data_IF_702138595903
#
_entry.id   IF_702138595903
#
_cell.length_a   1.000
_cell.length_b   1.000
_cell.length_c   1.000
_cell.angle_alpha   90.00
_cell.angle_beta   90.00
_cell.angle_gamma   90.00
#
_symmetry.space_group_name_H-M   'P 1'
#
loop_
_entity.id
_entity.type
_entity.pdbx_description
1 polymer ?
#
# COMPACT_ATOMS: atom_id res chain seq x y z
N UNK A 1 -16.15 -21.35 7.46
CA UNK A 1 -16.08 -20.15 6.83
C UNK A 1 -15.91 -20.63 5.22
N UNK A 2 -16.04 -20.12 4.22
CA UNK A 2 -15.95 -20.51 2.92
C UNK A 2 -14.83 -19.38 2.22
N UNK A 3 -13.74 -19.76 1.75
CA UNK A 3 -12.75 -19.01 1.32
C UNK A 3 -12.71 -17.88 0.59
N UNK A 4 -12.81 -16.58 0.80
CA UNK A 4 -12.67 -15.80 -0.73
C UNK A 4 -11.69 -14.98 -0.56
N UNK A 5 -11.13 -15.43 -1.34
CA UNK A 5 -9.35 -14.92 -1.27
C UNK A 5 -9.84 -13.85 -2.68
N UNK A 6 -9.00 -12.17 -2.18
CA UNK A 6 -8.72 -11.33 -3.01
C UNK A 6 -7.30 -11.41 -3.70
N UNK A 7 -7.07 -11.11 -5.49
CA UNK A 7 -6.30 -11.50 -5.99
C UNK A 7 -6.84 -10.30 -7.07
N UNK A 8 -5.88 -9.39 -7.66
CA UNK A 8 -4.32 -9.10 -7.67
C UNK A 8 -3.99 -7.78 -8.20
N UNK A 9 -3.32 -7.18 -7.62
CA UNK A 9 -2.14 -5.71 -8.57
C UNK A 9 -1.03 -6.94 -8.34
N UNK A 10 -0.07 -6.50 -9.08
CA UNK A 10 0.99 -7.35 -9.56
C UNK A 10 2.16 -7.63 -8.03
N UNK A 11 1.73 -6.19 -7.43
CA UNK A 11 2.95 -6.04 -6.02
C UNK A 11 1.95 -6.68 -5.09
N UNK A 12 0.87 -7.39 -5.01
CA UNK A 12 0.33 -8.17 -4.24
C UNK A 12 1.36 -9.76 -3.99
N UNK A 13 1.88 -10.19 -5.20
CA UNK A 13 2.57 -11.21 -5.04
C UNK A 13 4.23 -10.89 -4.67
N UNK A 14 4.56 -9.75 -4.03
CA UNK A 14 5.90 -9.22 -3.72
C UNK A 14 5.81 -9.05 -2.16
N UNK A 15 4.60 -9.20 -1.64
CA UNK A 15 3.94 -9.11 -0.15
C UNK A 15 4.94 -9.82 0.50
N UNK A 16 5.43 -10.13 1.24
CA UNK A 16 5.20 -11.55 2.40
C UNK A 16 4.54 -12.16 3.04
N UNK A 17 3.33 -11.01 3.91
CA UNK A 17 2.39 -11.09 4.83
C UNK A 17 1.32 -11.66 3.39
N UNK A 18 1.02 -11.30 2.30
CA UNK A 18 0.29 -11.78 1.49
C UNK A 18 0.67 -13.59 0.89
N UNK A 19 1.46 -13.76 0.47
CA UNK A 19 2.36 -14.80 0.54
C UNK A 19 2.34 -15.74 1.88
N UNK A 20 2.02 -15.45 3.28
CA UNK A 20 1.96 -16.30 4.04
C UNK A 20 0.36 -16.55 3.93
N UNK A 21 -0.23 -15.73 4.34
CA UNK A 21 -2.04 -15.91 3.81
C UNK A 21 -2.05 -17.35 2.66
N UNK A 22 -1.62 -16.66 1.58
CA UNK A 22 -1.78 -17.63 0.50
C UNK A 22 -0.89 -19.44 0.87
N UNK A 23 -0.01 -19.38 1.62
CA UNK A 23 0.72 -20.83 2.35
C UNK A 23 -0.88 -21.16 2.98
N UNK A 24 -1.17 -20.49 4.24
CA UNK A 24 -1.70 -20.69 5.24
C UNK A 24 -3.64 -21.26 4.47
N UNK A 25 -4.16 -20.99 3.26
CA UNK A 25 -5.29 -20.70 2.26
C UNK A 25 -4.09 -22.46 1.28
N UNK A 26 -4.07 -22.41 0.90
CA UNK A 26 -3.13 -23.58 -0.15
C UNK A 26 -2.85 -24.64 0.92
N UNK A 27 -2.52 -24.79 2.28
CA UNK A 27 -2.34 -25.93 3.13
C UNK A 27 -3.45 -26.25 3.80
N UNK A 28 -4.60 -25.76 3.60
CA UNK A 28 -5.82 -25.59 4.49
C UNK A 28 -6.44 -26.43 3.16
N UNK A 29 -6.48 -26.24 1.94
CA UNK A 29 -7.00 -26.60 0.75
C UNK A 29 -6.52 -28.29 0.19
N UNK A 30 -5.18 -28.39 -0.05
CA UNK A 30 -4.65 -29.67 0.25
C UNK A 30 -5.02 -30.51 1.18
N UNK A 31 -5.45 -30.35 2.77
CA UNK A 31 -5.41 -31.13 3.83
C UNK A 31 -7.07 -31.23 3.82
N UNK A 32 -7.94 -30.61 2.97
CA UNK A 32 -9.42 -30.98 2.50
C UNK A 32 -9.46 -31.68 1.73
N UNK A 33 -8.59 -31.68 0.49
CA UNK A 33 -8.66 -32.54 -0.85
C UNK A 33 -8.24 -33.65 -0.30
N UNK A 34 -7.16 -33.87 0.46
CA UNK A 34 -6.58 -35.38 1.45
C UNK A 34 -7.28 -36.13 2.32
N UNK A 35 -8.22 -34.98 2.87
CA UNK A 35 -8.81 -35.97 3.87
C UNK A 35 -10.32 -35.87 3.40
N UNK A 36 -11.08 -35.47 2.62
CA UNK A 36 -12.60 -35.57 1.98
C UNK A 36 -12.51 -35.88 0.54
N UNK A 37 -10.96 -35.98 -0.27
CA UNK A 37 -11.53 -36.42 -1.38
C UNK A 37 -12.16 -35.58 -2.44
N UNK A 38 -12.07 -34.32 -1.94
CA UNK A 38 -13.29 -33.15 -2.95
C UNK A 38 -12.79 -32.54 -3.76
N UNK A 39 -13.27 -31.30 -4.78
CA UNK A 39 -12.35 -30.45 -5.39
C UNK A 39 -12.51 -29.44 -4.73
N UNK A 40 -11.38 -28.61 -5.59
CA UNK A 40 -10.67 -27.28 -4.95
C UNK A 40 -11.78 -26.24 -5.26
N UNK A 41 -13.18 -26.29 -5.69
CA UNK A 41 -14.40 -25.09 -6.29
C UNK A 41 -14.76 -24.60 -4.54
N UNK A 42 -14.11 -25.17 -3.33
CA UNK A 42 -14.80 -24.75 -1.99
C UNK A 42 -13.96 -22.98 -2.04
N UNK A 43 -12.97 -22.58 -3.06
CA UNK A 43 -11.99 -22.10 -2.69
C UNK A 43 -12.72 -20.93 -4.09
N UNK A 44 -13.27 -19.60 -3.77
CA UNK A 44 -13.95 -18.74 -4.62
C UNK A 44 -12.80 -17.61 -5.13
N UNK A 45 -12.09 -18.15 -5.93
CA UNK A 45 -11.43 -16.84 -6.23
C UNK A 45 -11.61 -15.58 -7.11
N UNK A 46 -11.35 -14.42 -7.03
CA UNK A 46 -12.14 -13.18 -7.42
C UNK A 46 -11.07 -12.20 -7.93
N UNK A 47 -11.41 -12.03 -9.53
CA UNK A 47 -10.45 -10.84 -9.90
C UNK A 47 -11.00 -9.11 -9.33
N UNK A 48 -9.61 -8.96 -8.56
CA UNK A 48 -10.38 -7.74 -8.40
C UNK A 48 -9.95 -6.70 -9.87
N UNK A 49 -8.91 -6.54 -10.55
CA UNK A 49 -8.69 -5.71 -11.28
C UNK A 49 -8.31 -6.73 -12.55
N UNK A 50 -8.51 -6.57 -14.01
CA UNK A 50 -8.02 -7.32 -14.95
C UNK A 50 -6.33 -7.24 -14.56
N UNK A 51 -6.04 -8.32 -14.99
CA UNK A 51 -4.16 -8.33 -14.82
C UNK A 51 -4.17 -8.78 -16.71
N UNK A 52 -2.95 -8.12 -17.28
CA UNK A 52 -2.91 -8.48 -18.65
C UNK A 52 -2.37 -9.91 -18.96
N UNK A 53 -3.02 -10.50 -20.04
CA UNK A 53 -2.29 -11.80 -20.23
C UNK A 53 -0.39 -12.32 -19.88
N UNK A 54 -0.53 -12.92 -19.03
CA UNK A 54 0.98 -13.26 -18.96
C UNK A 54 1.82 -12.99 -17.63
N UNK A 55 0.98 -11.79 -17.05
CA UNK A 55 1.18 -11.01 -15.31
C UNK A 55 0.88 -12.08 -14.31
N UNK A 56 -0.07 -12.89 -14.69
CA UNK A 56 -0.34 -13.85 -13.17
C UNK A 56 0.86 -14.39 -12.73
N UNK A 57 0.88 -14.38 -11.14
CA UNK A 57 1.69 -14.88 -10.40
C UNK A 57 1.52 -16.67 -10.56
N UNK A 58 2.64 -17.16 -10.82
CA UNK A 58 2.38 -18.85 -11.43
C UNK A 58 1.82 -19.63 -9.88
N UNK A 59 1.86 -19.15 -8.73
CA UNK A 59 0.85 -19.95 -8.06
C UNK A 59 -0.63 -19.44 -8.23
N UNK A 60 -1.19 -18.09 -8.69
CA UNK A 60 -2.17 -17.85 -9.17
C UNK A 60 -2.59 -18.61 -10.31
N UNK A 61 -1.81 -18.20 -11.02
CA UNK A 61 -2.18 -19.01 -12.14
C UNK A 61 -2.67 -20.89 -11.86
N UNK A 62 -2.38 -21.19 -10.74
CA UNK A 62 -2.67 -22.59 -10.76
C UNK A 62 -4.54 -22.94 -9.98
N UNK A 63 -4.77 -21.61 -9.43
CA UNK A 63 -5.98 -21.75 -9.17
C UNK A 63 -6.75 -21.48 -10.37
N UNK A 64 -7.79 -22.29 -10.52
CA UNK A 64 -8.71 -21.94 -11.70
C UNK A 64 -9.74 -21.05 -11.35
N UNK A 65 -9.57 -19.92 -12.08
CA UNK A 65 -10.64 -19.02 -11.90
C UNK A 65 -11.39 -19.02 -12.93
N UNK A 66 -12.64 -19.65 -12.58
CA UNK A 66 -13.63 -19.99 -13.33
C UNK A 66 -14.68 -19.04 -12.64
N UNK A 67 -14.86 -17.82 -13.17
CA UNK A 67 -16.02 -16.60 -12.93
C UNK A 67 -16.59 -16.56 -14.18
N UNK A 68 -17.50 -17.49 -14.28
CA UNK A 68 -18.33 -17.73 -14.82
C UNK A 68 -19.33 -16.45 -15.07
N UNK A 69 -19.39 -16.25 -13.86
CA UNK A 69 -20.13 -14.39 -13.36
C UNK A 69 -19.80 -13.34 -13.59
N UNK A 70 -18.52 -12.99 -14.12
CA UNK A 70 -18.23 -11.64 -14.15
C UNK A 70 -17.58 -11.37 -15.94
N UNK A 71 -17.56 -12.41 -16.64
CA UNK A 71 -17.17 -12.02 -18.34
C UNK A 71 -15.58 -11.29 -18.17
N UNK A 72 -16.28 -10.12 -18.76
CA UNK A 72 -14.93 -9.65 -19.22
C UNK A 72 -14.82 -8.63 -18.45
N UNK A 73 -15.84 -8.55 -17.34
CA UNK A 73 -16.13 -7.21 -16.14
C UNK A 73 -15.48 -7.68 -14.69
N UNK A 74 -14.48 -6.28 -14.03
CA UNK A 74 -14.14 -6.70 -13.16
C UNK A 74 -14.94 -6.51 -11.88
N UNK A 75 -14.65 -6.86 -10.41
CA UNK A 75 -16.08 -6.66 -9.35
C UNK A 75 -15.87 -5.43 -9.00
N UNK A 76 -14.60 -4.40 -9.56
CA UNK A 76 -14.10 -3.28 -9.06
C UNK A 76 -15.13 -2.07 -10.31
N UNK A 77 -15.03 -2.51 -11.52
CA UNK A 77 -16.13 -1.67 -12.21
C UNK A 77 -17.43 -1.77 -12.13
N UNK A 78 -17.99 -3.33 -11.25
CA UNK A 78 -19.51 -3.11 -11.28
C UNK A 78 -19.58 -2.19 -9.77
N UNK A 79 -18.23 -1.63 -8.79
CA UNK A 79 -19.20 -0.92 -7.79
C UNK A 79 -19.02 0.63 -8.03
N UNK A 80 -17.70 1.19 -9.25
CA UNK A 80 -17.90 2.12 -9.56
C UNK A 80 -18.68 2.98 -10.20
N UNK A 81 -19.61 1.97 -10.90
CA UNK A 81 -20.24 3.02 -12.08
C UNK A 81 -21.86 2.54 -11.45
N UNK A 82 -22.14 4.18 -11.36
CA UNK A 82 -23.66 3.93 -10.96
C UNK A 82 -24.42 2.86 -11.81
N UNK A 83 -24.39 3.10 -13.18
CA UNK A 83 -25.29 2.17 -14.34
C UNK A 83 -24.71 0.52 -13.87
N UNK A 84 -24.23 0.28 -12.97
CA UNK A 84 -24.15 -1.23 -12.85
C UNK A 84 -24.26 -1.66 -11.66
N UNK A 85 -25.11 -0.78 -10.59
CA UNK A 85 -25.22 -0.86 -9.04
C UNK A 85 -26.71 -2.28 -8.79
N UNK A 86 -27.32 -2.77 -10.20
CA UNK A 86 -27.67 -3.56 -10.09
C UNK A 86 -27.50 -5.20 -10.27
N UNK A 87 -25.68 -5.17 -10.95
CA UNK A 87 -25.10 -5.88 -11.44
C UNK A 87 -24.68 -5.96 -10.25
N UNK A 88 -24.04 -5.43 -9.71
CA UNK A 88 -23.17 -5.41 -8.26
C UNK A 88 -23.69 -6.31 -7.40
N UNK A 89 -25.28 -5.42 -7.33
CA UNK A 89 -26.48 -6.71 -6.28
C UNK A 89 -26.67 -8.06 -6.78
N UNK A 90 -26.87 -8.45 -7.93
CA UNK A 90 -26.86 -9.85 -8.07
C UNK A 90 -25.49 -10.29 -7.88
N UNK A 91 -24.34 -9.79 -8.51
CA UNK A 91 -23.25 -10.40 -8.30
C UNK A 91 -23.00 -10.79 -6.75
N UNK A 92 -23.06 -9.61 -5.99
CA UNK A 92 -22.66 -10.22 -4.43
C UNK A 92 -24.15 -11.05 -4.05
N UNK A 93 -25.47 -11.13 -4.24
CA UNK A 93 -26.18 -11.98 -4.26
C UNK A 93 -25.74 -13.35 -4.36
N UNK A 94 -25.47 -13.68 -5.42
CA UNK A 94 -24.98 -15.15 -6.07
C UNK A 94 -24.12 -15.36 -5.63
N UNK A 95 -22.84 -14.73 -5.22
CA UNK A 95 -21.80 -14.83 -4.60
C UNK A 95 -21.67 -15.07 -3.39
N UNK A 96 -22.81 -14.64 -2.65
CA UNK A 96 -23.17 -15.10 -1.36
C UNK A 96 -23.50 -16.33 -0.92
N UNK A 97 -24.70 -16.68 -2.13
CA UNK A 97 -25.51 -17.67 -2.22
C UNK A 97 -24.01 -19.07 -2.19
N UNK A 98 -23.43 -18.83 -3.20
CA UNK A 98 -22.08 -19.80 -3.66
C UNK A 98 -21.48 -20.36 -2.44
N UNK A 99 -21.30 -19.07 -1.46
CA UNK A 99 -20.69 -18.78 -0.36
C UNK A 99 -21.12 -19.85 0.55
N UNK A 100 -22.53 -19.66 1.14
CA UNK A 100 -23.36 -20.38 1.98
C UNK A 100 -23.92 -21.69 1.32
N UNK A 101 -23.78 -22.05 0.28
CA UNK A 101 -23.77 -23.54 -0.27
C UNK A 101 -22.18 -24.11 -0.47
N UNK A 102 -21.41 -23.71 -0.54
CA UNK A 102 -20.07 -24.37 -0.18
C UNK A 102 -19.70 -24.46 1.44
N UNK A 103 -20.40 -23.85 2.41
CA UNK A 103 -20.12 -24.09 3.32
C UNK A 103 -20.87 -25.25 4.21
N UNK A 104 -22.05 -24.99 3.55
CA UNK A 104 -22.97 -26.22 4.30
C UNK A 104 -22.68 -27.78 3.62
N UNK A 105 -22.22 -27.84 2.46
CA UNK A 105 -21.92 -28.94 1.60
C UNK A 105 -20.73 -29.53 2.13
N UNK A 106 -20.09 -28.52 2.22
CA UNK A 106 -18.12 -28.72 2.89
C UNK A 106 -17.96 -28.52 3.86
N UNK A 107 -18.26 -28.81 5.66
CA UNK A 107 -18.04 -28.08 6.84
C UNK A 107 -16.30 -28.57 7.12
N UNK A 108 -16.10 -27.51 7.15
CA UNK A 108 -14.71 -28.00 8.00
C UNK A 108 -14.69 -28.49 9.47
N UNK A 109 -13.62 -29.53 9.16
CA UNK A 109 -13.21 -30.60 10.52
C UNK A 109 -13.08 -29.94 11.60
N UNK A 110 -13.59 -30.07 12.52
CA UNK A 110 -12.96 -30.01 14.24
C UNK A 110 -11.66 -29.80 14.50
N UNK A 111 -11.06 -28.97 15.75
CA UNK A 111 -9.57 -29.63 16.09
C UNK A 111 -8.51 -29.61 15.18
N UNK A 112 -8.56 -28.57 14.42
CA UNK A 112 -7.20 -27.84 13.40
C UNK A 112 -7.01 -26.58 14.34
N UNK A 113 -5.57 -26.82 14.49
CA UNK A 113 -4.93 -25.61 15.03
C UNK A 113 -3.86 -25.17 13.83
N UNK A 114 -4.15 -23.60 13.67
CA UNK A 114 -3.30 -23.30 12.35
C UNK A 114 -1.84 -22.31 12.70
N UNK A 115 -1.12 -22.62 11.80
CA UNK A 115 0.01 -21.68 12.83
C UNK A 115 -0.14 -20.00 12.08
N UNK A 116 0.41 -19.34 13.51
CA UNK A 116 0.48 -17.95 13.30
C UNK A 116 0.49 -17.44 11.91
N UNK A 117 0.06 -16.63 11.52
CA UNK A 117 0.30 -15.93 10.53
C UNK A 117 1.49 -15.83 10.11
N UNK A 118 2.49 -14.85 11.23
CA UNK A 118 3.45 -14.36 11.44
C UNK A 118 4.43 -15.88 11.51
N UNK A 119 4.10 -16.69 11.63
CA UNK A 119 4.92 -18.19 11.84
C UNK A 119 4.80 -19.21 10.27
N UNK A 120 3.76 -18.42 9.76
CA UNK A 120 3.59 -19.61 8.48
C UNK A 120 5.28 -18.79 7.22
N UNK A 121 5.40 -19.97 6.63
CA UNK A 121 6.52 -19.65 5.23
C UNK A 121 5.97 -19.19 4.03
N UNK A 122 6.15 -18.31 3.61
CA UNK A 122 5.56 -17.28 2.07
C UNK A 122 5.84 -18.13 0.75
N UNK A 123 4.70 -18.31 0.36
CA UNK A 123 4.28 -19.02 -0.78
C UNK A 123 5.66 -18.35 -1.82
N UNK A 124 5.16 -17.39 -1.84
CA UNK A 124 5.38 -16.03 -3.04
C UNK A 124 7.43 -16.08 -2.91
N UNK A 125 7.98 -16.53 -1.85
CA UNK A 125 9.33 -16.34 -1.50
C UNK A 125 9.53 -17.70 -1.36
N UNK A 126 9.42 -18.47 -1.76
CA UNK A 126 10.18 -19.98 -2.40
C UNK A 126 11.40 -19.76 -2.52
N UNK A 127 12.41 -20.18 -2.20
CA UNK A 127 13.82 -20.23 -3.04
C UNK A 127 13.85 -21.69 -4.22
N UNK A 128 13.02 -21.33 -5.45
CA UNK A 128 12.97 -22.18 -6.53
C UNK A 128 14.27 -22.89 -6.78
N UNK A 129 14.62 -23.91 -6.93
CA UNK A 129 15.64 -24.24 -7.63
C UNK A 129 15.78 -24.14 -8.88
N UNK A 130 16.99 -23.45 -9.15
CA UNK A 130 17.62 -22.54 -10.90
C UNK A 130 16.95 -23.22 -11.62
N UNK A 131 16.13 -23.31 -12.40
CA UNK A 131 15.89 -23.50 -14.15
C UNK A 131 16.23 -22.28 -14.49
N UNK A 132 17.32 -22.71 -15.62
CA UNK A 132 18.38 -22.14 -16.47
C UNK A 132 17.88 -21.21 -17.23
N UNK A 133 17.76 -19.62 -16.75
CA UNK A 133 17.14 -18.44 -17.70
C UNK A 133 18.33 -18.27 -18.58
N UNK A 134 17.47 -19.32 -19.97
CA UNK A 134 18.37 -18.83 -21.45
C UNK A 134 17.69 -17.14 -21.62
N UNK A 135 18.82 -16.59 -21.96
CA UNK A 135 18.80 -14.96 -22.47
C UNK A 135 18.72 -14.01 -21.29
N UNK A 136 20.17 -13.58 -21.92
CA UNK A 136 20.48 -11.91 -21.03
C UNK A 136 20.14 -10.82 -22.18
N UNK A 137 19.04 -10.32 -21.59
CA UNK A 137 19.30 -8.88 -21.72
C UNK A 137 19.25 -7.88 -20.59
N UNK A 138 20.58 -7.90 -19.97
CA UNK A 138 20.66 -6.40 -19.32
C UNK A 138 19.65 -5.43 -19.77
N UNK A 139 18.50 -5.25 -19.14
CA UNK A 139 17.33 -4.37 -19.49
C UNK A 139 17.00 -3.99 -18.03
N UNK A 140 17.59 -2.75 -17.65
CA UNK A 140 16.78 -1.61 -16.98
C UNK A 140 16.21 -2.55 -15.49
N UNK A 141 16.56 -3.22 -14.81
CA UNK A 141 16.80 -3.64 -13.45
C UNK A 141 16.16 -1.95 -12.51
N UNK A 142 16.38 -1.14 -12.87
CA UNK A 142 15.76 -0.10 -11.95
C UNK A 142 14.42 0.51 -12.34
N UNK A 143 14.01 -0.11 -13.31
CA UNK A 143 12.94 1.10 -13.80
C UNK A 143 11.07 0.17 -13.30
N UNK A 144 11.23 -0.84 -11.83
CA UNK A 144 10.25 -1.45 -12.00
C UNK A 144 10.22 -1.52 -10.54
N UNK A 145 10.59 -0.58 -9.63
CA UNK A 145 10.59 0.52 -7.97
C UNK A 145 9.88 1.20 -8.03
N UNK A 146 8.48 1.00 -7.42
CA UNK A 146 7.80 2.44 -7.23
C UNK A 146 8.31 3.33 -6.05
N UNK A 147 8.63 4.72 -6.41
CA UNK A 147 9.44 6.22 -5.69
C UNK A 147 8.18 6.09 -4.74
N UNK A 148 8.41 6.48 -3.58
CA UNK A 148 8.23 6.90 -2.10
C UNK A 148 8.89 8.39 -2.01
N UNK A 149 8.37 9.13 -1.76
CA UNK A 149 8.80 10.84 -1.50
C UNK A 149 8.25 10.80 -0.10
N UNK A 150 9.20 10.80 0.73
CA UNK A 150 8.93 11.23 2.16
C UNK A 150 9.46 13.01 2.48
N UNK A 151 8.47 13.78 2.68
CA UNK A 151 8.31 15.14 2.87
C UNK A 151 8.14 15.18 4.44
N UNK A 152 9.17 15.83 4.84
CA UNK A 152 9.42 16.41 6.21
C UNK A 152 9.14 17.94 6.55
N UNK A 153 7.60 17.84 7.14
CA UNK A 153 7.60 18.70 7.51
C UNK A 153 7.67 19.04 9.38
N UNK A 154 9.01 19.16 9.73
CA UNK A 154 9.81 19.54 10.94
C UNK A 154 10.37 20.86 10.83
N UNK A 155 10.66 21.20 12.24
CA UNK A 155 11.16 22.38 12.50
C UNK A 155 12.72 22.13 12.06
N UNK A 156 13.72 23.57 12.18
CA UNK A 156 14.98 23.25 12.52
C UNK A 156 15.37 23.48 13.86
N UNK A 157 16.52 23.74 13.98
CA UNK A 157 16.86 23.92 15.74
C UNK A 157 17.04 26.00 15.97
N UNK A 158 16.49 25.98 14.76
CA UNK A 158 17.09 27.66 14.66
C UNK A 158 15.23 28.14 15.03
N UNK A 159 14.33 27.77 14.05
CA UNK A 159 12.94 27.75 13.75
C UNK A 159 12.40 27.20 15.50
N UNK A 160 12.66 26.14 16.21
CA UNK A 160 12.45 25.69 17.10
C UNK A 160 12.54 26.58 18.55
N UNK A 161 12.87 27.44 18.37
CA UNK A 161 13.16 28.45 19.24
C UNK A 161 12.28 29.29 19.76
N UNK A 162 11.17 29.55 18.83
CA UNK A 162 10.26 30.71 18.86
C UNK A 162 9.17 29.74 19.33
N UNK A 163 9.28 28.60 19.74
CA UNK A 163 7.65 27.83 19.78
C UNK A 163 7.74 26.79 20.86
N UNK A 164 9.06 26.10 21.47
CA UNK A 164 9.28 25.30 22.17
C UNK A 164 10.67 25.73 22.81
N UNK A 165 10.57 24.71 23.97
CA UNK A 165 12.11 24.66 24.96
C UNK A 165 12.98 23.86 24.59
N UNK A 166 12.73 22.27 24.74
CA UNK A 166 13.21 21.58 23.99
C UNK A 166 13.80 21.31 22.61
N UNK A 167 15.00 21.48 22.34
CA UNK A 167 15.55 21.35 20.55
C UNK A 167 16.43 20.18 20.37
N UNK A 168 16.47 19.07 21.52
CA UNK A 168 17.85 17.69 21.16
C UNK A 168 17.50 16.82 19.84
N UNK A 169 15.91 16.77 19.91
CA UNK A 169 15.21 16.61 18.52
C UNK A 169 15.47 17.28 17.34
N UNK A 170 15.84 18.45 17.49
CA UNK A 170 16.38 18.93 15.87
C UNK A 170 18.10 19.03 15.35
N UNK A 171 17.99 18.98 14.38
CA UNK A 171 19.15 19.40 13.22
C UNK A 171 18.59 20.75 12.65
N UNK A 172 19.93 21.03 12.03
CA UNK A 172 20.07 22.59 10.86
C UNK A 172 19.20 22.21 9.83
N UNK A 173 19.07 21.10 9.80
CA UNK A 173 17.64 21.00 8.51
C UNK A 173 16.46 20.08 8.66
N UNK A 174 15.20 20.27 8.31
CA UNK A 174 13.78 19.93 8.62
C UNK A 174 14.49 18.03 8.82
N UNK A 175 14.76 17.77 7.62
CA UNK A 175 15.21 16.27 7.72
C UNK A 175 15.95 15.68 8.36
N UNK A 176 16.71 16.66 9.33
CA UNK A 176 17.54 16.14 10.88
C UNK A 176 17.16 15.51 11.33
N UNK A 177 15.17 15.85 12.01
CA UNK A 177 14.58 16.05 12.73
C UNK A 177 14.28 14.32 13.38
N UNK A 178 14.41 14.06 14.84
CA UNK A 178 14.85 12.50 15.05
C UNK A 178 13.51 12.38 16.46
N UNK A 179 12.40 12.94 16.47
CA UNK A 179 11.52 12.97 17.43
C UNK A 179 11.19 11.53 18.69
N UNK A 180 12.49 10.22 18.29
CA UNK A 180 12.88 9.59 18.94
C UNK A 180 13.91 9.55 19.79
N UNK A 181 14.74 10.97 19.77
CA UNK A 181 15.57 10.70 21.12
C UNK A 181 14.94 11.09 22.10
N UNK A 182 15.97 10.46 23.28
CA UNK A 182 17.24 9.78 22.85
C UNK A 182 17.39 8.39 22.56
N UNK A 183 16.58 7.91 22.85
CA UNK A 183 15.61 6.31 22.61
C UNK A 183 16.76 5.91 21.16
N UNK A 184 16.36 6.59 19.70
CA UNK A 184 17.00 6.38 18.85
C UNK A 184 17.21 7.79 18.39
N UNK A 185 18.49 8.40 18.34
CA UNK A 185 18.88 9.37 17.76
C UNK A 185 19.27 9.57 16.52
N UNK A 186 18.80 8.62 15.26
CA UNK A 186 18.86 8.95 14.17
C UNK A 186 17.48 9.80 13.85
N UNK A 187 17.86 10.64 12.94
CA UNK A 187 16.65 11.12 12.03
C UNK A 187 15.21 10.24 11.39
N UNK A 188 14.36 10.68 11.35
CA UNK A 188 13.24 10.06 11.15
C UNK A 188 13.01 9.52 9.95
N UNK A 189 13.67 10.58 8.86
CA UNK A 189 13.67 10.28 7.07
C UNK A 189 14.73 8.98 6.91
N UNK A 190 15.67 9.18 7.21
CA UNK A 190 17.01 8.19 7.15
C UNK A 190 16.30 7.10 7.49
N UNK A 191 15.19 7.12 9.12
CA UNK A 191 15.05 5.26 9.05
C UNK A 191 13.38 5.06 8.51
N UNK A 192 12.60 5.87 7.67
CA UNK A 192 11.45 5.96 7.07
C UNK A 192 11.98 4.96 5.59
N UNK A 193 13.28 5.97 5.04
CA UNK A 193 14.38 5.55 4.05
C UNK A 193 14.24 3.87 3.91
N UNK A 194 15.30 3.55 5.40
CA UNK A 194 15.50 2.13 5.42
C UNK A 194 13.97 1.35 5.37
N UNK A 195 12.74 1.38 6.14
CA UNK A 195 12.01 0.71 6.02
C UNK A 195 11.08 0.27 4.77
N UNK A 196 10.96 2.07 3.74
CA UNK A 196 10.65 2.09 2.57
C UNK A 196 11.37 0.96 1.42
N UNK A 197 12.85 0.98 1.70
CA UNK A 197 13.87 -0.26 0.90
C UNK A 197 13.73 -1.29 1.11
N UNK A 198 13.65 -1.90 2.58
CA UNK A 198 12.96 -2.98 3.14
C UNK A 198 11.74 -3.80 2.15
N UNK A 199 11.17 -2.92 2.31
CA UNK A 199 10.17 -3.18 0.89
C UNK A 199 9.80 -3.16 -0.16
N UNK A 200 11.11 -2.74 -0.98
CA UNK A 200 11.27 -3.14 -1.96
C UNK A 200 10.69 -1.49 -2.78
N UNK A 201 10.70 -0.31 -1.79
CA UNK A 201 10.97 0.86 -2.48
C UNK A 201 11.73 1.96 -2.54
N UNK A 202 12.23 2.69 -4.01
CA UNK A 202 13.17 3.60 -4.59
C UNK A 202 12.32 4.60 -3.01
N UNK A 203 13.31 5.45 -2.18
CA UNK A 203 12.94 6.23 -0.94
C UNK A 203 13.36 7.40 -1.52
N UNK A 204 12.69 8.27 -1.47
CA UNK A 204 13.48 10.13 -1.95
C UNK A 204 13.26 10.95 -0.27
N UNK A 205 13.64 12.14 0.07
CA UNK A 205 13.29 12.70 0.66
C UNK A 205 13.67 13.81 0.39
N UNK A 206 12.52 15.00 1.28
CA UNK A 206 12.05 16.35 0.40
C UNK A 206 11.93 16.87 1.89
N UNK A 207 12.20 18.41 1.89
CA UNK A 207 11.96 18.90 2.98
C UNK A 207 10.34 19.94 2.36
N UNK A 208 9.49 20.76 3.14
CA UNK A 208 8.51 21.15 3.36
C UNK A 208 7.68 22.32 1.91
N UNK A 209 9.25 22.70 1.56
CA UNK A 209 9.36 23.23 0.74
C UNK A 209 9.25 23.22 -0.83
N UNK A 210 9.23 21.91 -0.53
CA UNK A 210 9.36 21.14 -1.94
C UNK A 210 8.22 20.44 -2.29
N UNK A 211 7.24 20.37 -1.31
CA UNK A 211 6.12 19.34 -0.81
C UNK A 211 5.49 19.47 -2.47
N UNK A 212 4.96 20.50 -3.12
CA UNK A 212 4.00 20.82 -3.74
C UNK A 212 5.03 20.07 -5.62
N UNK A 213 5.93 20.37 -5.76
CA UNK A 213 7.36 19.89 -6.64
C UNK A 213 6.95 18.02 -6.64
N UNK A 214 7.25 17.59 -5.40
CA UNK A 214 7.15 16.33 -4.94
C UNK A 214 6.05 15.53 -5.19
N UNK A 215 4.48 16.17 -4.65
CA UNK A 215 2.76 16.15 -4.82
C UNK A 215 2.20 16.05 -6.45
N UNK A 216 3.39 16.87 -7.66
CA UNK A 216 3.11 16.75 -8.95
C UNK A 216 3.89 15.95 -9.78
N UNK A 217 5.19 15.54 -9.51
CA UNK A 217 5.77 14.55 -9.63
C UNK A 217 5.63 13.47 -9.42
N UNK A 218 4.78 12.86 -8.06
CA UNK A 218 4.07 11.44 -7.54
C UNK A 218 3.18 11.84 -7.87
N UNK A 219 1.93 12.67 -8.68
CA UNK A 219 0.81 12.39 -9.13
C UNK A 219 1.29 11.90 -11.22
N UNK A 220 2.62 12.72 -11.35
CA UNK A 220 2.62 12.74 -13.04
C UNK A 220 2.95 10.83 -12.89
N UNK A 221 3.89 10.69 -12.03
CA UNK A 221 4.67 8.67 -12.23
C UNK A 221 3.87 8.12 -11.15
N UNK A 222 2.66 8.17 -11.03
CA UNK A 222 1.88 7.34 -9.87
C UNK A 222 3.37 6.85 -8.31
N UNK A 223 3.79 7.68 -8.26
CA UNK A 223 4.41 7.57 -7.28
C UNK A 223 3.67 7.82 -5.76
N UNK A 224 4.39 7.83 -4.57
CA UNK A 224 3.76 7.79 -3.13
C UNK A 224 4.25 9.26 -2.41
N UNK A 225 3.49 9.71 -1.98
CA UNK A 225 4.08 11.04 -1.25
C UNK A 225 3.62 10.72 0.14
N UNK A 226 4.69 10.98 1.34
CA UNK A 226 4.30 10.05 3.14
C UNK A 226 4.83 11.76 3.47
N UNK A 227 3.99 12.31 4.23
CA UNK A 227 4.47 13.67 5.09
C UNK A 227 4.54 13.17 6.51
N UNK A 228 5.60 13.33 6.48
CA UNK A 228 5.94 12.91 8.13
C UNK A 228 6.23 14.29 8.60
N UNK A 229 5.57 14.50 9.89
CA UNK A 229 4.64 15.77 10.54
C UNK A 229 4.74 16.24 11.53
N UNK A 230 5.96 16.83 12.27
CA UNK A 230 5.89 17.42 13.20
C UNK A 230 4.87 18.44 14.02
N UNK A 231 4.20 17.95 14.53
CA UNK A 231 3.50 18.48 15.47
C UNK A 231 3.45 20.29 16.00
N UNK A 232 4.66 20.49 16.18
CA UNK A 232 5.20 22.03 16.55
C UNK A 232 5.42 22.51 15.38
N UNK A 233 5.75 21.95 14.21
CA UNK A 233 5.89 22.80 12.59
C UNK A 233 4.50 23.60 12.85
N UNK A 234 3.34 22.35 13.07
CA UNK A 234 1.82 23.23 12.90
C UNK A 234 1.97 24.91 13.33
N UNK A 235 2.73 25.24 14.71
CA UNK A 235 2.83 26.51 14.91
C UNK A 235 3.45 27.67 14.27
N UNK A 236 4.18 27.38 12.86
CA UNK A 236 4.85 28.32 12.04
C UNK A 236 4.04 28.79 11.48
N UNK A 237 3.60 29.95 10.95
CA UNK A 237 2.47 29.77 9.96
C UNK A 237 2.86 29.59 8.64
N UNK A 238 4.14 29.90 8.35
CA UNK A 238 4.25 29.48 7.23
C UNK A 238 4.04 27.85 7.12
N UNK A 239 4.78 27.45 7.16
CA UNK A 239 4.13 25.69 7.48
C UNK A 239 3.24 25.16 7.03
N UNK A 240 2.37 25.61 8.10
CA UNK A 240 0.84 25.69 8.52
C UNK A 240 -0.21 26.32 7.54
N UNK A 241 0.66 27.48 6.30
CA UNK A 241 -0.23 27.90 4.99
C UNK A 241 0.35 26.88 4.35
N UNK A 242 1.46 26.41 3.81
CA UNK A 242 1.53 25.41 3.18
C UNK A 242 1.26 24.32 2.95
N UNK A 243 0.89 23.59 4.22
CA UNK A 243 0.08 21.96 4.54
C UNK A 243 -1.71 22.35 4.50
N UNK A 244 -1.82 23.00 4.75
CA UNK A 244 -3.75 24.02 4.36
C UNK A 244 -3.47 23.87 3.12
N UNK A 245 -2.71 24.77 2.52
CA UNK A 245 -2.56 24.59 0.87
C UNK A 245 -2.63 23.97 0.38
N UNK A 246 -1.83 22.52 0.24
CA UNK A 246 -1.64 21.55 -0.07
C UNK A 246 -3.17 20.58 0.13
N UNK A 247 -3.27 20.69 1.26
CA UNK A 247 -4.36 19.48 1.97
C UNK A 247 -6.27 20.21 1.03
N UNK A 248 -6.13 21.22 0.87
CA UNK A 248 -7.34 21.49 0.41
C UNK A 248 -7.06 21.62 -1.09
N UNK A 249 -6.04 21.37 -1.76
CA UNK A 249 -5.86 20.98 -3.39
C UNK A 249 -6.63 19.43 -3.23
N UNK A 250 -5.88 18.49 -2.52
CA UNK A 250 -5.46 17.15 -2.74
C UNK A 250 -7.47 16.80 -2.06
N UNK A 251 -8.44 17.73 -1.36
CA UNK A 251 -9.42 17.73 -1.44
C UNK A 251 -10.19 17.62 -2.44
N UNK A 252 -9.89 19.05 -3.40
CA UNK A 252 -10.29 19.34 -4.18
C UNK A 252 -10.50 18.55 -5.54
N UNK A 253 -9.16 17.84 -5.67
CA UNK A 253 -8.80 16.69 -6.95
C UNK A 253 -9.52 15.35 -6.65
N UNK A 254 -9.95 15.08 -5.21
CA UNK A 254 -10.62 13.65 -4.92
C UNK A 254 -10.11 12.50 -4.65
N UNK A 255 -8.73 12.65 -4.35
CA UNK A 255 -7.63 11.50 -4.93
C UNK A 255 -6.48 11.49 -3.97
N UNK A 256 -6.87 11.57 -2.44
CA UNK A 256 -5.71 11.63 -1.55
C UNK A 256 -5.47 10.07 -1.52
N UNK A 257 -3.91 10.10 -2.36
CA UNK A 257 -2.88 9.28 -2.08
C UNK A 257 -1.79 9.57 -0.75
N UNK A 258 -1.82 10.65 -0.77
CA UNK A 258 -0.91 11.42 0.28
C UNK A 258 -1.04 10.62 1.75
N UNK A 259 -0.22 9.61 2.44
CA UNK A 259 -0.38 9.62 3.31
C UNK A 259 0.45 10.59 4.98
N UNK A 260 -0.02 10.95 5.93
CA UNK A 260 0.39 11.05 7.15
C UNK A 260 1.09 10.70 8.35
N UNK A 261 1.90 11.12 8.49
CA UNK A 261 2.22 10.20 10.16
C UNK A 261 2.97 11.38 10.76
N UNK A 262 2.07 11.09 11.95
CA UNK A 262 2.41 12.07 12.59
C UNK A 262 3.40 11.14 13.86
N UNK A 263 4.67 11.34 14.23
CA UNK A 263 5.49 10.77 15.74
C UNK A 263 5.03 12.15 16.40
N UNK A 264 5.05 11.27 17.72
CA UNK A 264 4.77 11.72 19.49
C UNK A 264 5.94 10.93 20.05
N UNK A 265 6.95 10.79 20.34
CA UNK A 265 7.33 10.70 21.55
C UNK A 265 6.94 10.56 22.77
N UNK A 266 6.75 9.54 23.45
CA UNK A 266 6.34 9.31 24.66
C UNK A 266 7.17 10.29 25.54
N UNK A 267 8.53 10.00 25.42
CA UNK A 267 9.73 10.51 26.32
C UNK A 267 10.06 12.18 26.07
N UNK A 268 9.35 12.85 25.66
CA UNK A 268 8.79 14.41 24.76
C UNK A 268 7.93 15.24 25.71
N UNK A 269 8.45 15.13 26.87
CA UNK A 269 7.33 16.03 27.87
C UNK A 269 6.89 16.88 27.85
N UNK A 270 7.35 17.73 27.13
CA UNK A 270 7.02 19.24 26.63
C UNK A 270 5.83 18.95 25.17
N UNK A 271 5.39 18.03 24.37
CA UNK A 271 5.19 17.27 23.28
C UNK A 271 3.85 16.79 23.91
N UNK A 272 4.13 16.00 24.92
CA UNK A 272 3.09 15.54 25.65
C UNK A 272 2.12 16.88 26.61
N UNK A 273 2.95 17.88 27.02
CA UNK A 273 1.62 18.61 27.84
C UNK A 273 0.91 19.61 26.99
N UNK A 274 1.63 19.38 26.14
CA UNK A 274 0.78 20.38 24.63
C UNK A 274 0.12 19.92 23.70
N UNK A 275 -0.02 18.31 23.71
CA UNK A 275 -0.80 17.39 22.94
C UNK A 275 -2.23 18.09 22.51
N UNK A 276 -2.91 18.03 23.06
CA UNK A 276 -4.32 18.42 23.04
C UNK A 276 -4.17 19.75 21.97
N UNK A 277 -3.65 20.78 21.96
CA UNK A 277 -3.94 22.60 21.29
C UNK A 277 -3.00 21.75 20.02
N UNK A 278 -2.13 21.08 20.05
CA UNK A 278 -1.41 20.74 18.47
C UNK A 278 -2.12 19.65 17.46
N UNK A 279 -2.42 18.51 18.52
CA UNK A 279 -3.40 17.35 17.94
C UNK A 279 -4.64 18.17 17.16
N UNK A 280 -4.77 19.07 18.06
CA UNK A 280 -6.56 19.97 17.27
C UNK A 280 -6.35 20.47 16.02
N UNK A 281 -4.62 21.44 15.87
CA UNK A 281 -4.58 22.12 15.01
C UNK A 281 -3.86 21.14 13.62
N UNK A 282 -3.22 19.82 13.88
CA UNK A 282 -2.75 19.08 13.08
C UNK A 282 -3.98 18.87 12.25
N UNK A 283 -4.95 17.82 13.24
CA UNK A 283 -6.30 17.48 12.65
C UNK A 283 -7.05 18.80 11.95
N UNK A 284 -7.21 20.00 12.43
CA UNK A 284 -7.43 21.58 11.71
C UNK A 284 -7.20 21.75 9.78
N UNK A 285 -5.91 21.38 10.20
CA UNK A 285 -5.06 21.09 8.70
C UNK A 285 -5.09 20.01 8.26
N UNK A 286 -5.32 18.73 8.25
CA UNK A 286 -5.39 17.49 7.80
C UNK A 286 -7.06 17.04 7.37
N UNK A 287 -8.41 18.03 7.63
CA UNK A 287 -9.32 18.12 7.96
C UNK A 287 -10.08 16.64 6.71
N UNK A 288 -9.75 16.80 5.62
CA UNK A 288 -10.12 16.12 4.58
C UNK A 288 -9.36 14.49 4.57
N UNK A 289 -8.27 14.61 5.18
CA UNK A 289 -7.20 13.30 5.57
C UNK A 289 -7.38 12.39 6.48
N UNK A 290 -7.97 13.28 7.96
CA UNK A 290 -8.18 12.84 9.18
C UNK A 290 -9.33 12.11 9.32
N UNK A 291 -10.09 12.11 8.73
CA UNK A 291 -11.14 11.00 9.26
C UNK A 291 -11.36 9.64 7.99
N UNK A 292 -9.57 9.54 7.60
CA UNK A 292 -9.04 8.17 6.91
C UNK A 292 -7.86 7.79 8.06
N UNK A 293 -8.76 6.87 8.76
CA UNK A 293 -7.89 6.19 9.67
C UNK A 293 -6.91 5.25 9.19
N UNK A 294 -6.57 4.63 7.61
CA UNK A 294 -5.43 3.95 7.03
C UNK A 294 -4.44 5.06 6.69
N UNK A 295 -4.67 6.26 6.24
CA UNK A 295 -3.78 6.95 5.74
C UNK A 295 -2.86 7.87 7.22
N UNK A 296 -3.52 8.31 7.79
CA UNK A 296 -3.49 9.28 8.82
C UNK A 296 -3.16 8.11 10.05
N UNK A 297 -2.24 8.85 10.32
CA UNK A 297 -1.20 7.88 11.70
C UNK A 297 -1.23 9.10 12.77
N UNK A 298 -2.03 9.43 13.56
CA UNK A 298 -2.55 10.83 14.32
C UNK A 298 -1.13 10.45 15.50
N UNK A 299 -0.93 9.30 15.95
CA UNK A 299 -0.33 9.41 17.11
C UNK A 299 1.01 7.96 17.18
N UNK A 300 1.98 8.38 16.41
CA UNK A 300 3.10 7.19 16.45
C UNK A 300 3.70 7.28 18.16
N UNK A 301 3.77 6.43 18.87
CA UNK A 301 4.33 6.89 20.29
C UNK A 301 5.76 6.21 20.53
N UNK A 302 6.02 5.40 19.47
CA UNK A 302 7.55 4.97 19.93
C UNK A 302 8.08 4.65 18.25
N UNK A 303 9.70 4.14 18.41
CA UNK A 303 10.37 3.86 16.59
C UNK A 303 9.49 2.81 15.99
N UNK A 304 9.30 2.00 17.30
CA UNK A 304 8.63 0.00 16.70
C UNK A 304 7.22 0.45 16.12
N UNK A 305 6.52 1.11 17.01
CA UNK A 305 5.22 1.40 16.11
C UNK A 305 5.34 2.17 14.89
N UNK A 306 6.42 3.47 14.38
CA UNK A 306 6.61 3.51 13.54
C UNK A 306 6.87 2.45 12.19
N UNK A 307 8.05 1.51 12.93
CA UNK A 307 8.39 0.53 12.27
C UNK A 307 7.06 -0.60 11.66
N UNK A 308 6.50 -0.31 12.26
CA UNK A 308 4.39 -1.16 12.29
C UNK A 308 4.03 -0.91 11.02
N UNK A 309 3.64 0.85 11.37
CA UNK A 309 2.73 1.53 10.99
C UNK A 309 3.11 1.92 9.42
N UNK A 310 4.27 2.35 9.25
CA UNK A 310 4.81 2.78 7.88
C UNK A 310 4.42 1.76 6.82
N UNK A 311 4.90 0.24 6.96
CA UNK A 311 4.70 -0.72 5.59
C UNK A 311 3.03 -0.58 5.70
N UNK A 312 2.34 -0.89 6.52
CA UNK A 312 0.75 -0.63 6.01
C UNK A 312 0.36 0.52 5.64
N UNK A 313 0.64 1.29 6.05
CA UNK A 313 0.46 2.89 5.35
C UNK A 313 0.86 2.76 4.08
N UNK A 314 2.60 2.36 3.32
CA UNK A 314 2.22 2.49 2.12
C UNK A 314 1.53 1.20 0.98
N UNK A 315 1.24 -0.08 1.92
CA UNK A 315 0.44 -0.93 1.46
C UNK A 315 -1.24 -0.41 0.79
N UNK A 316 -1.47 0.55 1.81
CA UNK A 316 -2.66 1.23 1.48
C UNK A 316 -2.34 2.06 0.42
N UNK A 317 -1.43 3.35 0.70
CA UNK A 317 -1.18 4.11 -0.30
C UNK A 317 -1.37 3.64 -1.60
N UNK A 318 -0.51 2.26 -1.78
CA UNK A 318 -0.16 1.84 -3.28
C UNK A 318 -1.58 0.94 -3.50
N UNK A 319 -2.17 0.45 -2.70
CA UNK A 319 -3.51 0.33 -2.91
C UNK A 319 -4.43 0.89 -3.92
N UNK A 320 -4.97 2.19 -3.17
CA UNK A 320 -5.06 3.52 -3.45
C UNK A 320 -4.81 3.95 -4.68
N UNK A 321 -3.31 4.61 -5.27
CA UNK A 321 -2.69 4.89 -5.95
C UNK A 321 -3.14 4.11 -7.49
N UNK A 322 -3.21 2.73 -7.12
CA UNK A 322 -3.75 1.79 -8.56
C UNK A 322 -4.76 1.84 -8.48
N UNK A 323 -5.76 2.14 -7.69
CA UNK A 323 -7.05 2.44 -7.86
C UNK A 323 -7.27 4.08 -8.51
N UNK A 324 -6.85 4.85 -8.39
CA UNK A 324 -6.78 6.12 -9.07
C UNK A 324 -5.99 6.28 -9.63
N UNK A 325 -4.67 5.62 -10.30
CA UNK A 325 -3.38 6.10 -10.68
C UNK A 325 -3.85 5.90 -12.76
N UNK A 326 -3.07 7.42 -13.12
CA UNK A 326 -3.51 7.34 -14.64
C UNK A 326 -2.80 6.27 -15.01
N UNK A 327 -3.38 5.43 -16.09
CA UNK A 327 -3.05 4.67 -17.30
C UNK A 327 -2.19 4.84 -18.41
N UNK A 328 -0.79 4.76 -17.92
CA UNK A 328 0.25 4.87 -19.06
C UNK A 328 0.59 3.96 -19.65
N UNK A 329 -0.18 4.37 -21.19
CA UNK A 329 0.25 3.76 -22.19
C UNK A 329 1.76 4.60 -22.75
N UNK A 330 2.73 2.91 -22.65
CA UNK A 330 3.87 3.22 -23.88
C UNK A 330 3.12 3.82 -25.14
N UNK A 331 4.09 4.76 -25.54
CA UNK A 331 3.55 5.29 -27.04
C UNK A 331 3.86 3.38 -27.98
N UNK A 332 3.55 3.36 -28.51
CA UNK A 332 3.18 2.07 -29.39
C UNK A 332 4.72 2.27 -29.96
N UNK A 333 5.80 1.36 -30.02
CA UNK A 333 6.95 1.66 -31.01
C UNK A 333 6.59 1.17 -32.35
N UNK A 334 7.30 1.86 -32.93
CA UNK A 334 7.01 2.02 -34.48
C UNK A 334 6.45 0.45 -35.12
N UNK A 335 4.87 0.72 -35.38
CA UNK A 335 4.32 -0.15 -36.19
C UNK A 335 5.34 -0.27 -37.59
N UNK A 336 6.11 -1.24 -37.83
CA UNK A 336 6.86 -1.90 -38.84
C UNK A 336 6.28 -2.54 -39.95
N UNK A 337 5.36 -1.81 -41.06
CA UNK A 337 4.73 -2.14 -41.81
C UNK A 337 4.75 -2.97 -42.75
N UNK A 338 5.18 -3.82 -42.58
CA UNK A 338 5.81 -5.65 -42.95
C UNK A 338 4.86 -6.65 -42.42
N UNK A 339 3.80 -6.63 -42.87
CA UNK A 339 3.30 -8.08 -43.00
C UNK A 339 4.06 -9.17 -43.64
N UNK A 340 4.59 -10.55 -43.50
CA UNK A 340 4.77 -11.69 -44.04
C UNK A 340 3.37 -11.89 -44.98
N UNK A 341 3.06 -12.01 -46.16
CA UNK A 341 1.97 -12.94 -46.38
C UNK A 341 2.23 -13.89 -46.97
N UNK A 342 1.89 -14.97 -46.48
CA UNK A 342 1.40 -16.55 -46.11
C UNK A 342 0.66 -16.66 -47.66
N UNK A 343 1.46 -17.05 -48.85
CA UNK A 343 0.37 -17.17 -49.86
C UNK A 343 -0.16 -19.03 -49.74
N UNK A 344 -0.82 -19.60 -49.81
CA UNK A 344 -1.54 -21.03 -49.66
C UNK A 344 -2.41 -21.39 -50.94
N UNK A 345 -2.17 -22.93 -51.04
CA UNK A 345 -1.65 -24.02 -50.22
C UNK A 345 -0.61 -24.87 -50.52
#
# INVERSE_FOLDING_TARGET
>A
MPFVHRVAVPRYFLSRPCGQEWQIFADRVARYEEEMGLDPSVLKPLLWVPLPPGKMHPVAARIQFSSDLLGDTCVRQLMRLQRHQDAYREFVFELAGQIVESAETHPIPEGHSYPDLESAPSIFHTPQPAVESLNGSERDADSDALTVHFVVAALTRSKALSVRSDRAVYGDRPRDWAPYHPVRPSPLAEYASAIAESQRFASRVADLEELAERAELASRHNQIVVLLVDVWATELEEASRVLTAYNAREIREREPTTAVLIPRSLDDRETVQHWRRLSEECRRIFRGTADDDELYRSNIPTYQAFEQDLPAVLQVAVNRMFVSGHVHRRPDGEVSSDRPMLDAP
#
